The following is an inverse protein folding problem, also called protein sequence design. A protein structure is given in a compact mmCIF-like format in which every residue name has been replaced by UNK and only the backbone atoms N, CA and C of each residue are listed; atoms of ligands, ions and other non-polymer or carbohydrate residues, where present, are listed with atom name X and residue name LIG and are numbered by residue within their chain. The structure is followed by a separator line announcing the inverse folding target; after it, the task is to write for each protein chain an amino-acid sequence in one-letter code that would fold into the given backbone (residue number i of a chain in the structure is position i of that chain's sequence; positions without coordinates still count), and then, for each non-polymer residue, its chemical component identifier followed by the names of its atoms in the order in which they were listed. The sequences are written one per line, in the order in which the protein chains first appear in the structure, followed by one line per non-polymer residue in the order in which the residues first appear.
data_IF_657663963835
#
_entry.id   IF_657663963835
#
_cell.length_a   1.000
_cell.length_b   1.000
_cell.length_c   1.000
_cell.angle_alpha   90.00
_cell.angle_beta   90.00
_cell.angle_gamma   90.00
#
_symmetry.space_group_name_H-M   'P 1'
#
loop_
_entity.id
_entity.type
_entity.pdbx_description
1 polymer ?
#
# COMPACT_ATOMS: atom_id res chain seq x y z
N UNK A 1 14.99 -29.30 -47.68
CA UNK A 1 16.35 -29.01 -47.28
C UNK A 1 17.12 -28.90 -48.51
N UNK A 2 16.79 -30.21 -49.45
CA UNK A 2 17.21 -30.18 -50.47
C UNK A 2 17.04 -29.19 -51.85
N UNK A 3 15.65 -28.60 -51.67
CA UNK A 3 15.75 -27.10 -52.90
C UNK A 3 16.49 -26.14 -52.72
N UNK A 4 16.85 -25.99 -51.37
CA UNK A 4 17.15 -24.88 -50.65
C UNK A 4 18.50 -24.99 -50.93
N UNK A 5 19.50 -26.05 -50.91
CA UNK A 5 20.75 -26.26 -51.08
C UNK A 5 21.41 -26.45 -52.39
N UNK A 6 20.00 -26.53 -53.26
CA UNK A 6 20.51 -26.52 -54.52
C UNK A 6 20.36 -24.87 -55.45
N UNK A 7 19.56 -23.69 -54.44
CA UNK A 7 19.44 -22.74 -54.36
C UNK A 7 20.62 -22.38 -55.05
N UNK A 8 21.44 -22.63 -53.08
CA UNK A 8 22.30 -21.43 -53.24
C UNK A 8 23.59 -22.40 -53.95
N UNK A 9 23.74 -23.56 -53.98
CA UNK A 9 24.79 -23.91 -55.00
C UNK A 9 24.64 -22.83 -56.53
N UNK A 10 23.73 -22.94 -56.93
CA UNK A 10 23.05 -22.58 -57.85
C UNK A 10 23.81 -20.63 -57.84
N UNK A 11 23.31 -20.03 -57.15
CA UNK A 11 23.63 -18.90 -56.62
C UNK A 11 25.38 -18.65 -56.14
N UNK A 12 26.20 -19.70 -56.14
CA UNK A 12 28.15 -19.86 -55.59
C UNK A 12 28.61 -19.98 -56.64
N UNK A 13 27.98 -21.00 -57.91
CA UNK A 13 28.81 -21.05 -59.01
C UNK A 13 28.47 -19.74 -60.14
N UNK A 14 27.26 -18.79 -59.93
CA UNK A 14 26.97 -17.90 -60.49
C UNK A 14 27.65 -16.53 -59.78
N UNK A 15 28.66 -16.22 -60.04
CA UNK A 15 29.55 -15.48 -59.32
C UNK A 15 28.65 -13.66 -59.65
N UNK A 16 28.45 -13.98 -60.79
CA UNK A 16 27.86 -12.36 -60.98
C UNK A 16 26.28 -12.27 -60.51
N UNK A 17 25.58 -12.87 -60.44
CA UNK A 17 24.39 -13.20 -59.30
C UNK A 17 24.49 -12.86 -58.29
N UNK A 18 25.27 -13.63 -57.76
CA UNK A 18 25.82 -13.22 -56.28
C UNK A 18 26.19 -11.87 -55.74
N UNK A 19 27.18 -11.71 -56.89
CA UNK A 19 27.11 -9.51 -56.41
C UNK A 19 26.04 -9.36 -57.37
N UNK A 20 25.10 -9.33 -57.39
CA UNK A 20 23.78 -8.28 -58.26
C UNK A 20 23.16 -8.90 -56.40
N UNK A 21 22.80 -9.63 -56.09
CA UNK A 21 22.31 -10.48 -55.40
C UNK A 21 22.84 -9.49 -53.73
N UNK A 22 23.86 -9.58 -53.71
CA UNK A 22 24.46 -8.83 -52.53
C UNK A 22 24.37 -7.65 -52.48
N UNK A 23 24.44 -6.64 -53.62
CA UNK A 23 24.25 -5.64 -54.11
C UNK A 23 22.33 -5.34 -53.81
N UNK A 24 21.51 -5.83 -54.12
CA UNK A 24 20.42 -5.62 -54.07
C UNK A 24 20.10 -5.67 -52.15
N UNK A 25 20.73 -6.67 -51.30
CA UNK A 25 21.03 -6.90 -50.44
C UNK A 25 21.26 -6.02 -49.42
N UNK A 26 22.70 -5.36 -49.60
CA UNK A 26 22.94 -3.98 -49.22
C UNK A 26 21.94 -2.95 -49.31
N UNK A 27 21.53 -2.68 -50.46
CA UNK A 27 21.10 -1.59 -50.77
C UNK A 27 19.05 -1.78 -50.58
N UNK A 28 18.80 -3.11 -49.92
CA UNK A 28 17.80 -3.28 -49.30
C UNK A 28 17.71 -3.91 -48.05
N UNK A 29 18.79 -3.78 -47.55
CA UNK A 29 19.71 -4.21 -46.26
C UNK A 29 18.55 -3.04 -45.39
N UNK A 30 17.52 -3.03 -44.96
CA UNK A 30 16.52 -1.96 -43.99
C UNK A 30 16.70 -2.44 -42.35
N UNK A 31 17.75 -3.65 -42.13
CA UNK A 31 18.00 -3.83 -41.01
C UNK A 31 19.23 -2.75 -40.22
N UNK A 32 19.57 -1.92 -40.43
CA UNK A 32 20.60 -0.91 -39.65
C UNK A 32 20.05 -0.71 -38.75
N UNK A 33 20.64 -0.96 -37.35
CA UNK A 33 20.01 0.10 -36.02
C UNK A 33 19.91 0.53 -35.88
N UNK A 34 20.08 1.68 -36.95
CA UNK A 34 19.39 3.21 -36.72
C UNK A 34 18.04 3.03 -37.48
N UNK A 35 17.99 1.98 -38.87
CA UNK A 35 16.45 2.23 -39.03
C UNK A 35 15.31 1.38 -38.03
N UNK A 36 16.28 0.28 -37.44
CA UNK A 36 15.49 -0.39 -36.71
C UNK A 36 15.05 0.12 -35.43
N UNK A 37 15.73 1.06 -34.88
CA UNK A 37 15.65 2.32 -33.68
C UNK A 37 14.48 3.10 -33.98
N UNK A 38 14.79 3.46 -35.11
CA UNK A 38 13.30 4.97 -36.03
C UNK A 38 12.37 4.20 -36.45
N UNK A 39 12.30 3.04 -36.57
CA UNK A 39 11.25 2.29 -37.05
C UNK A 39 10.39 1.94 -35.35
N UNK A 40 10.74 1.38 -34.70
CA UNK A 40 10.06 1.12 -33.27
C UNK A 40 10.37 2.34 -32.77
N UNK A 41 10.65 3.41 -32.86
CA UNK A 41 10.43 4.25 -32.27
C UNK A 41 8.89 4.96 -32.57
N UNK A 42 8.93 5.43 -33.70
CA UNK A 42 8.12 5.59 -35.00
C UNK A 42 6.49 4.66 -34.70
N UNK A 43 6.85 3.22 -34.38
CA UNK A 43 5.73 2.00 -33.83
C UNK A 43 4.79 2.74 -32.52
N UNK A 44 5.98 3.01 -31.67
CA UNK A 44 5.58 3.33 -29.86
C UNK A 44 5.18 4.70 -30.30
N UNK A 45 5.87 5.37 -31.01
CA UNK A 45 4.67 6.93 -31.61
C UNK A 45 3.50 6.76 -31.56
N UNK A 46 3.07 5.97 -32.82
CA UNK A 46 1.99 5.58 -33.59
C UNK A 46 0.88 5.03 -32.33
N UNK A 47 1.66 3.77 -31.62
CA UNK A 47 0.56 3.03 -30.61
C UNK A 47 0.63 4.18 -29.06
N UNK A 48 1.20 4.98 -28.92
CA UNK A 48 0.85 6.03 -28.28
C UNK A 48 -0.05 6.87 -28.48
N UNK A 49 -0.19 7.45 -29.80
CA UNK A 49 -0.92 8.34 -29.88
C UNK A 49 -2.29 7.87 -30.15
N UNK A 50 -2.33 6.20 -30.55
CA UNK A 50 -3.40 6.02 -31.24
C UNK A 50 -4.07 5.35 -29.30
N UNK A 51 -3.45 5.07 -28.75
CA UNK A 51 -3.85 4.74 -27.40
C UNK A 51 -4.33 6.05 -26.67
N UNK A 52 -3.93 7.23 -26.53
CA UNK A 52 -4.19 8.65 -25.98
C UNK A 52 -5.30 8.76 -26.94
N UNK A 53 -5.85 8.77 -28.47
CA UNK A 53 -6.41 9.43 -29.22
C UNK A 53 -8.13 8.07 -28.86
N UNK A 54 -7.82 7.13 -28.62
CA UNK A 54 -8.96 6.33 -28.64
C UNK A 54 -9.68 6.12 -27.13
N UNK A 55 -8.88 6.21 -26.43
CA UNK A 55 -9.42 6.60 -24.76
C UNK A 55 -9.69 7.97 -24.14
N UNK A 56 -9.62 8.96 -24.95
CA UNK A 56 -10.10 10.45 -24.33
C UNK A 56 -9.47 10.18 -22.45
N UNK A 57 -8.96 9.31 -22.34
CA UNK A 57 -8.47 8.83 -20.87
C UNK A 57 -6.94 9.85 -20.84
N UNK A 58 -6.42 10.83 -19.92
CA UNK A 58 -4.98 10.76 -19.39
C UNK A 58 -4.74 9.69 -19.46
N UNK A 59 -4.10 8.88 -20.04
CA UNK A 59 -3.75 7.85 -19.40
C UNK A 59 -2.22 7.97 -18.98
N UNK A 60 -1.83 7.92 -17.64
CA UNK A 60 -0.34 8.33 -16.89
C UNK A 60 0.27 7.49 -17.98
N UNK A 61 1.58 8.82 -18.24
CA UNK A 61 2.85 7.83 -18.77
C UNK A 61 3.70 6.85 -17.57
N UNK A 62 4.13 6.39 -18.06
CA UNK A 62 5.02 5.92 -17.68
C UNK A 62 5.84 6.71 -16.48
N UNK A 63 5.62 6.50 -15.29
CA UNK A 63 6.34 7.52 -13.80
C UNK A 63 7.29 6.53 -14.00
N UNK A 64 8.92 7.26 -13.57
CA UNK A 64 9.94 6.98 -12.50
C UNK A 64 9.06 7.09 -11.01
N UNK A 65 9.31 7.00 -9.60
CA UNK A 65 8.47 6.68 -8.33
C UNK A 65 9.49 6.22 -7.67
N UNK A 66 10.23 7.12 -6.47
CA UNK A 66 11.14 7.11 -5.62
C UNK A 66 10.44 6.72 -4.76
N UNK A 67 10.05 5.54 -4.31
CA UNK A 67 8.99 5.27 -2.97
C UNK A 67 10.27 4.84 -1.34
N UNK A 68 10.07 5.64 -0.82
CA UNK A 68 10.77 5.74 0.76
C UNK A 68 9.83 5.49 1.68
N UNK A 69 10.12 3.97 2.54
CA UNK A 69 9.53 3.81 3.45
C UNK A 69 10.31 3.08 4.05
N UNK A 70 9.94 2.42 5.33
CA UNK A 70 10.15 1.05 6.25
C UNK A 70 9.47 -0.23 5.16
N UNK A 71 10.63 -1.14 4.70
CA UNK A 71 9.79 -2.18 3.90
C UNK A 71 10.62 -3.25 4.78
N UNK A 72 10.60 -3.23 5.86
CA UNK A 72 10.99 -3.65 7.20
C UNK A 72 11.92 -5.10 6.52
N UNK A 73 12.98 -5.28 5.47
CA UNK A 73 14.24 -6.29 5.40
C UNK A 73 14.67 -6.44 6.50
N UNK A 74 15.10 -5.71 7.57
CA UNK A 74 15.84 -6.33 8.28
C UNK A 74 15.21 -6.84 9.43
N UNK A 75 13.82 -7.61 8.97
CA UNK A 75 12.96 -8.30 9.53
C UNK A 75 12.44 -9.37 9.12
N UNK A 76 13.65 -9.83 8.37
CA UNK A 76 13.68 -11.33 8.23
C UNK A 76 12.18 -12.15 7.18
N UNK A 77 11.59 -11.23 6.53
CA UNK A 77 10.15 -11.57 5.98
C UNK A 77 8.93 -11.06 7.03
N UNK A 78 9.16 -10.99 8.32
CA UNK A 78 8.59 -11.20 9.24
C UNK A 78 6.97 -9.59 9.13
N UNK A 79 7.43 -8.79 9.04
CA UNK A 79 6.83 -7.46 8.75
C UNK A 79 6.51 -7.10 7.19
N UNK A 80 6.79 -8.65 6.01
CA UNK A 80 6.34 -7.70 5.10
C UNK A 80 4.92 -7.92 4.11
N UNK A 81 4.30 -8.21 4.98
CA UNK A 81 2.80 -7.31 4.43
C UNK A 81 2.55 -6.15 5.00
N UNK A 82 2.82 -5.07 5.28
CA UNK A 82 2.98 -3.77 5.45
C UNK A 82 2.15 -2.99 4.38
N UNK A 83 1.94 -2.24 5.07
CA UNK A 83 0.85 -1.19 4.15
C UNK A 83 1.76 -0.22 3.00
N UNK A 84 3.21 0.01 3.11
CA UNK A 84 4.27 0.59 2.13
C UNK A 84 4.22 -0.69 1.01
N UNK A 85 4.21 -1.90 1.39
CA UNK A 85 4.72 -2.84 -0.08
C UNK A 85 3.27 -2.63 -0.41
N UNK A 86 1.83 -2.62 0.48
CA UNK A 86 0.90 -2.92 -0.94
C UNK A 86 0.68 -1.45 -1.39
N UNK A 87 0.89 -0.60 -1.32
CA UNK A 87 0.99 0.79 -1.54
C UNK A 87 1.90 0.78 -3.25
N UNK A 88 2.92 0.24 -2.74
CA UNK A 88 4.05 -0.35 -3.72
C UNK A 88 3.93 -0.79 -4.72
N UNK A 89 3.17 -2.01 -4.50
CA UNK A 89 2.45 -2.89 -5.48
C UNK A 89 1.30 -2.25 -6.20
N UNK A 90 0.81 -1.17 -5.44
CA UNK A 90 -0.08 -0.29 -5.95
C UNK A 90 0.56 0.33 -7.54
N UNK A 91 1.48 0.70 -7.15
CA UNK A 91 2.34 2.03 -8.34
C UNK A 91 2.91 0.62 -9.52
N UNK A 92 3.53 -0.28 -8.93
CA UNK A 92 3.80 -1.44 -10.28
C UNK A 92 2.24 -1.96 -10.96
N UNK A 93 1.48 -1.92 -10.55
CA UNK A 93 0.30 -2.50 -11.08
C UNK A 93 -0.29 -1.66 -12.35
N UNK A 94 0.05 -0.30 -11.64
CA UNK A 94 -0.10 0.83 -12.48
C UNK A 94 1.02 0.98 -13.93
N UNK A 95 2.16 -0.09 -13.95
CA UNK A 95 3.55 -0.24 -14.91
C UNK A 95 3.69 1.20 -15.44
N UNK A 96 4.17 1.54 -13.44
CA UNK A 96 5.35 2.50 -13.46
C UNK A 96 6.54 1.59 -12.84
N UNK A 97 7.77 2.94 -13.28
CA UNK A 97 8.53 2.37 -12.50
C UNK A 97 8.94 2.65 -11.33
N UNK A 98 8.92 1.85 -10.43
CA UNK A 98 9.01 1.97 -9.23
C UNK A 98 11.10 1.23 -8.50
N UNK A 99 11.53 2.36 -7.76
CA UNK A 99 12.46 2.12 -7.24
C UNK A 99 12.27 2.32 -5.21
N UNK A 100 12.24 0.85 -4.22
CA UNK A 100 12.26 0.58 -3.56
C UNK A 100 13.26 1.74 -2.46
N UNK A 101 12.96 2.45 -1.56
CA UNK A 101 14.00 2.87 -0.66
C UNK A 101 14.01 2.94 0.81
N UNK A 102 14.19 1.90 1.69
CA UNK A 102 14.00 1.08 2.74
C UNK A 102 14.76 2.10 3.87
N UNK A 103 14.32 3.22 4.63
CA UNK A 103 14.99 4.27 5.23
C UNK A 103 15.51 3.68 6.28
N UNK A 104 14.49 2.65 7.46
CA UNK A 104 15.31 2.23 8.14
C UNK A 104 16.04 0.88 8.24
N UNK A 105 15.76 0.48 7.39
CA UNK A 105 16.72 -0.89 6.76
C UNK A 105 18.32 -0.07 6.68
N UNK A 106 18.44 0.67 5.84
CA UNK A 106 19.26 1.51 5.48
C UNK A 106 20.20 1.69 7.00
N UNK A 107 19.27 2.91 7.88
CA UNK A 107 20.16 3.20 8.92
C UNK A 107 20.86 1.71 10.15
N UNK A 108 19.81 1.29 9.92
CA UNK A 108 20.37 -0.54 10.80
C UNK A 108 21.50 -0.94 10.29
N UNK A 109 21.79 -0.77 8.63
CA UNK A 109 22.97 -1.87 7.90
C UNK A 109 24.05 -0.42 7.85
N UNK A 110 23.95 0.63 7.94
CA UNK A 110 25.00 1.45 7.76
C UNK A 110 25.37 2.43 9.45
N UNK A 111 24.97 2.29 10.32
CA UNK A 111 25.10 2.89 10.97
C UNK A 111 26.55 2.43 11.78
N UNK A 112 27.31 3.15 11.89
CA UNK A 112 28.82 3.39 12.38
C UNK A 112 28.73 4.19 13.48
N UNK A 113 30.07 4.24 14.15
CA UNK A 113 30.84 4.93 15.46
C UNK A 113 30.96 6.81 15.23
N UNK A 114 30.84 6.79 13.81
CA UNK A 114 30.95 8.12 13.19
C UNK A 114 29.37 8.59 13.00
N UNK A 115 28.01 7.87 12.97
CA UNK A 115 27.08 8.08 12.67
C UNK A 115 26.03 7.04 13.57
N UNK A 116 25.86 7.21 14.63
CA UNK A 116 25.64 6.31 15.88
C UNK A 116 23.64 6.10 15.38
N UNK A 117 23.15 7.42 14.30
CA UNK A 117 22.11 7.32 14.08
C UNK A 117 21.86 6.81 12.82
N UNK A 118 22.71 6.69 11.79
CA UNK A 118 22.76 6.23 10.52
C UNK A 118 21.99 7.40 9.22
N UNK A 119 21.92 8.25 9.94
CA UNK A 119 20.91 9.47 9.33
C UNK A 119 21.51 10.28 8.45
N UNK A 120 22.93 10.57 8.71
CA UNK A 120 24.16 11.05 8.16
C UNK A 120 23.86 10.59 6.69
N UNK A 121 24.06 8.66 6.87
CA UNK A 121 24.68 8.17 5.18
C UNK A 121 23.31 7.70 4.61
N UNK A 122 22.16 7.80 5.55
CA UNK A 122 21.08 7.50 4.86
C UNK A 122 20.89 8.87 3.67
N UNK A 123 20.81 9.53 4.63
CA UNK A 123 20.76 11.24 3.28
C UNK A 123 21.31 11.07 2.24
N UNK A 124 22.63 11.20 2.46
CA UNK A 124 23.74 10.64 1.81
C UNK A 124 23.41 9.97 0.37
N UNK A 125 23.18 8.57 1.09
CA UNK A 125 22.66 7.78 -0.09
C UNK A 125 21.22 8.17 -0.81
N UNK A 126 20.27 8.69 -0.12
CA UNK A 126 19.11 9.37 -0.55
C UNK A 126 19.63 10.25 -1.93
N UNK A 127 20.62 11.10 -1.49
CA UNK A 127 21.02 12.05 -2.94
C UNK A 127 21.47 11.43 -3.92
N UNK A 128 22.50 10.61 -3.81
CA UNK A 128 23.31 9.36 -4.84
C UNK A 128 21.86 8.86 -5.41
N UNK A 129 21.19 8.57 -4.92
CA UNK A 129 19.71 7.50 -5.82
C UNK A 129 19.34 7.94 -6.71
N UNK A 130 19.05 9.92 -5.99
CA UNK A 130 18.07 10.79 -6.93
C UNK A 130 18.91 11.15 -8.15
N UNK A 131 19.94 11.35 -7.55
CA UNK A 131 21.22 11.91 -8.70
C UNK A 131 21.28 11.08 -10.03
N UNK A 132 20.94 9.57 -9.86
CA UNK A 132 21.02 8.37 -10.26
C UNK A 132 19.73 7.78 -10.83
N UNK A 133 18.20 8.27 -10.43
CA UNK A 133 17.33 7.10 -10.94
C UNK A 133 16.60 8.94 -11.22
N UNK A 134 16.68 9.82 -11.27
CA UNK A 134 16.33 11.15 -11.26
C UNK A 134 14.47 10.85 -11.53
N UNK A 135 13.78 10.51 -10.75
CA UNK A 135 12.36 10.00 -10.43
C UNK A 135 11.75 10.98 -10.46
N UNK A 136 10.46 11.06 -11.43
CA UNK A 136 9.49 12.38 -11.65
C UNK A 136 8.58 12.14 -10.01
N UNK A 137 7.95 11.65 -9.30
CA UNK A 137 7.71 11.47 -8.02
C UNK A 137 8.30 10.76 -6.79
N UNK A 138 8.76 11.56 -5.82
CA UNK A 138 9.15 10.88 -4.70
C UNK A 138 8.14 10.91 -3.68
N UNK A 139 8.19 9.65 -3.26
CA UNK A 139 6.62 9.37 -2.22
C UNK A 139 7.41 8.98 -1.28
N UNK A 140 7.04 9.28 0.04
CA UNK A 140 7.94 9.43 1.57
C UNK A 140 6.39 8.73 2.57
N UNK A 141 6.46 7.37 3.07
CA UNK A 141 5.80 6.62 3.53
C UNK A 141 6.22 7.13 5.32
N UNK A 142 5.65 7.93 5.99
CA UNK A 142 6.13 8.34 7.13
C UNK A 142 7.60 8.52 7.08
N UNK A 143 8.95 7.61 6.70
CA UNK A 143 10.27 8.60 6.34
C UNK A 143 10.73 9.54 7.26
N UNK A 144 10.67 9.36 8.27
CA UNK A 144 11.07 10.00 9.76
C UNK A 144 12.54 10.50 9.85
N UNK A 145 13.37 9.34 8.99
CA UNK A 145 14.74 9.64 9.25
C UNK A 145 15.24 10.50 8.08
N UNK A 146 14.71 10.80 6.89
CA UNK A 146 14.84 11.66 5.93
C UNK A 146 15.27 13.19 6.34
N UNK A 147 15.99 13.72 6.31
CA UNK A 147 15.71 15.01 6.83
C UNK A 147 15.38 16.34 6.58
N UNK A 148 14.58 16.95 6.28
CA UNK A 148 14.38 18.51 6.29
C UNK A 148 15.16 18.90 5.28
N UNK A 149 16.23 19.40 5.69
CA UNK A 149 17.69 19.62 4.82
C UNK A 149 17.70 19.17 3.02
N UNK A 150 17.89 17.89 3.10
CA UNK A 150 17.64 16.59 2.30
C UNK A 150 16.40 16.95 1.40
N UNK A 151 15.31 17.34 2.02
CA UNK A 151 13.96 17.18 1.04
C UNK A 151 14.45 18.70 0.44
N UNK A 152 14.81 19.85 1.12
CA UNK A 152 14.58 20.99 0.49
C UNK A 152 16.08 21.48 -0.02
N UNK A 153 16.78 20.59 -0.35
CA UNK A 153 18.07 20.45 -0.97
C UNK A 153 17.48 19.81 -2.53
N UNK A 154 16.62 18.85 -2.05
CA UNK A 154 16.15 17.99 -3.70
C UNK A 154 14.97 18.77 -4.04
N UNK A 155 14.22 19.64 -3.56
CA UNK A 155 13.28 20.32 -4.15
C UNK A 155 13.90 21.79 -4.84
N UNK A 156 15.15 22.20 -4.44
CA UNK A 156 15.76 22.87 -5.12
C UNK A 156 16.73 22.77 -6.47
N UNK A 157 17.14 21.56 -6.01
CA UNK A 157 18.00 20.94 -7.45
C UNK A 157 17.22 20.21 -8.29
N UNK A 158 16.01 19.67 -7.80
CA UNK A 158 15.44 19.28 -8.92
C UNK A 158 13.98 19.37 -9.08
N UNK A 159 13.77 20.72 -9.34
CA UNK A 159 12.36 21.09 -9.42
C UNK A 159 11.31 20.45 -9.95
N UNK A 160 11.76 20.17 -10.85
CA UNK A 160 10.41 18.45 -11.82
C UNK A 160 10.28 17.43 -10.95
N UNK A 161 11.02 16.99 -9.61
CA UNK A 161 10.45 16.08 -9.01
C UNK A 161 9.26 16.58 -7.90
N UNK A 162 8.13 15.85 -8.27
CA UNK A 162 6.97 15.92 -7.44
C UNK A 162 7.18 15.04 -5.83
N UNK A 163 6.73 15.97 -5.00
CA UNK A 163 6.84 15.79 -3.71
C UNK A 163 5.60 15.29 -3.02
N UNK A 164 5.30 13.73 -2.54
CA UNK A 164 4.28 13.50 -1.99
C UNK A 164 4.66 12.66 -0.34
N UNK A 165 4.02 12.65 0.70
CA UNK A 165 4.13 11.67 1.98
C UNK A 165 2.99 11.57 2.57
N UNK A 166 2.94 9.75 2.70
CA UNK A 166 1.65 9.41 3.51
C UNK A 166 2.24 8.87 4.76
N UNK A 167 1.20 9.10 6.20
CA UNK A 167 1.30 8.78 7.08
C UNK A 167 -0.18 8.21 7.68
N UNK A 168 0.10 7.02 8.40
CA UNK A 168 -0.99 5.70 8.81
C UNK A 168 -1.36 6.14 10.20
N UNK A 169 -0.54 6.46 10.57
CA UNK A 169 -0.26 6.71 12.58
C UNK A 169 -1.14 8.22 12.77
N UNK A 170 -2.25 7.74 14.19
CA UNK A 170 -3.18 8.52 14.51
C UNK A 170 -2.56 9.43 14.74
N UNK A 171 -3.18 11.26 14.70
CA UNK A 171 -2.37 12.63 14.63
C UNK A 171 -3.67 13.41 15.42
N UNK A 172 -5.14 12.98 15.70
CA UNK A 172 -5.82 13.98 16.79
C UNK A 172 -5.47 14.23 18.05
N UNK A 173 -5.58 14.75 18.79
CA UNK A 173 -5.31 15.31 19.98
C UNK A 173 -4.20 14.93 21.03
N UNK A 174 -4.52 13.31 21.00
CA UNK A 174 -3.61 12.67 22.27
C UNK A 174 -2.51 11.89 21.43
N UNK A 175 -2.14 12.82 19.71
CA UNK A 175 -1.13 11.77 18.95
C UNK A 175 -0.64 13.05 18.43
N UNK A 176 -0.17 14.04 19.52
CA UNK A 176 0.66 15.40 18.98
C UNK A 176 1.80 15.12 18.55
N UNK A 177 2.47 14.36 18.88
CA UNK A 177 4.08 13.64 18.08
C UNK A 177 3.78 13.04 17.05
N UNK A 178 3.00 12.50 16.73
CA UNK A 178 2.73 12.24 15.82
C UNK A 178 2.41 13.08 14.55
N UNK A 179 1.38 14.28 14.67
CA UNK A 179 1.13 15.14 13.68
C UNK A 179 2.43 15.95 13.67
N UNK A 180 3.03 16.47 14.77
CA UNK A 180 4.25 17.02 14.60
C UNK A 180 5.24 16.34 13.37
N UNK A 181 5.41 15.08 13.28
CA UNK A 181 6.17 14.44 12.30
C UNK A 181 5.49 14.43 11.23
N UNK A 182 4.32 14.31 10.52
CA UNK A 182 3.40 14.83 9.57
C UNK A 182 3.66 16.30 9.19
N UNK A 183 3.51 17.01 10.13
CA UNK A 183 3.47 18.55 9.68
C UNK A 183 4.99 19.16 9.28
N UNK A 184 5.90 18.52 9.92
CA UNK A 184 7.34 19.08 10.13
C UNK A 184 7.98 18.84 8.47
N UNK A 185 7.22 18.25 7.58
CA UNK A 185 8.05 18.21 5.74
C UNK A 185 6.41 18.63 5.44
N UNK A 186 5.46 18.90 5.53
CA UNK A 186 4.53 19.47 4.99
C UNK A 186 3.94 20.74 3.95
N UNK A 187 5.42 21.78 4.48
CA UNK A 187 5.53 22.80 3.61
C UNK A 187 6.49 22.41 2.16
N UNK A 188 6.97 21.16 2.64
CA UNK A 188 7.83 20.76 0.97
C UNK A 188 7.39 19.78 0.22
N UNK A 189 6.20 19.08 0.63
CA UNK A 189 5.14 18.38 -0.57
C UNK A 189 4.25 18.70 -1.45
N UNK A 190 4.15 18.39 -2.37
CA UNK A 190 3.28 18.57 -3.49
C UNK A 190 1.44 18.42 -3.10
N UNK A 191 1.42 17.24 -2.11
CA UNK A 191 0.46 16.53 -1.70
C UNK A 191 1.20 15.67 -0.81
N UNK A 192 -0.14 15.74 0.37
CA UNK A 192 0.42 14.78 1.86
C UNK A 192 -1.41 14.19 2.17
N UNK A 193 -1.02 13.04 2.35
CA UNK A 193 -1.99 11.77 2.44
C UNK A 193 -1.69 11.09 3.99
N UNK A 194 -3.72 10.83 4.56
CA UNK A 194 -2.73 10.44 6.15
C UNK A 194 -4.62 9.72 6.75
N UNK A 195 -4.18 8.74 7.15
CA UNK A 195 -5.30 8.10 7.65
C UNK A 195 -6.65 8.81 8.41
N UNK A 196 -5.88 9.19 9.35
CA UNK A 196 -6.88 10.59 10.22
C UNK A 196 -7.85 11.78 9.07
N UNK A 197 -9.15 11.56 9.43
CA UNK A 197 -9.69 12.94 8.90
C UNK A 197 -9.02 14.21 8.88
N UNK A 198 -8.10 14.56 7.76
CA UNK A 198 -8.14 16.33 7.42
C UNK A 198 -8.29 17.11 8.11
N UNK A 199 -9.89 17.50 7.94
CA UNK A 199 -10.68 18.49 8.54
C UNK A 199 -10.60 18.14 9.95
N UNK A 200 -10.31 17.27 10.83
CA UNK A 200 -10.08 17.40 12.34
C UNK A 200 -8.66 17.76 12.54
N UNK A 201 -7.94 17.54 11.80
CA UNK A 201 -6.54 18.16 12.08
C UNK A 201 -6.08 19.65 12.54
N UNK A 202 -6.97 20.24 11.77
CA UNK A 202 -7.10 21.91 11.85
C UNK A 202 -5.83 22.43 11.00
N UNK A 203 -5.04 21.66 10.02
CA UNK A 203 -3.73 21.91 9.01
C UNK A 203 -4.36 23.48 8.03
N UNK A 204 -3.08 23.92 7.74
CA UNK A 204 -3.07 25.54 7.25
C UNK A 204 -4.08 24.92 5.47
N UNK A 205 -5.12 25.46 5.12
CA UNK A 205 -5.75 25.38 3.72
C UNK A 205 -4.45 25.15 2.45
N UNK A 206 -3.53 26.16 2.74
CA UNK A 206 -2.49 26.28 1.64
C UNK A 206 -1.43 24.89 1.39
N UNK A 207 -2.19 24.10 2.24
CA UNK A 207 -1.19 22.69 1.74
C UNK A 207 -3.04 21.40 1.67
N UNK A 208 -2.32 20.68 0.95
CA UNK A 208 -2.88 20.04 0.49
C UNK A 208 -2.94 18.63 0.67
N UNK A 209 -3.61 18.27 1.88
CA UNK A 209 -4.09 17.44 2.63
C UNK A 209 -5.25 16.42 2.16
N UNK A 210 -5.30 15.26 1.44
CA UNK A 210 -5.98 14.01 1.76
C UNK A 210 -6.30 13.13 2.69
N UNK A 211 -7.43 12.25 3.03
CA UNK A 211 -7.82 11.46 3.08
C UNK A 211 -6.92 10.57 2.62
N UNK A 212 -6.52 9.30 3.13
CA UNK A 212 -5.95 7.74 2.43
C UNK A 212 -6.69 6.35 3.31
N UNK A 213 -6.99 5.84 2.81
CA UNK A 213 -7.75 4.27 3.53
C UNK A 213 -6.59 3.62 3.06
N UNK A 214 -6.63 2.86 4.43
CA UNK A 214 -5.39 1.87 4.01
C UNK A 214 -5.90 0.50 3.01
N UNK A 215 -5.05 0.18 2.38
CA UNK A 215 -5.24 -0.87 1.19
C UNK A 215 -5.17 -1.95 1.37
N UNK A 216 -5.94 -2.62 0.65
CA UNK A 216 -6.21 -4.24 0.44
C UNK A 216 -5.14 -4.65 -0.77
N UNK A 217 -4.52 -5.41 -0.51
CA UNK A 217 -3.56 -5.92 -2.04
C UNK A 217 -3.97 -7.65 -2.22
N UNK A 218 -4.42 -7.76 -3.51
CA UNK A 218 -4.94 -9.02 -3.94
C UNK A 218 -3.92 -10.04 -4.39
N UNK A 219 -2.22 -9.68 -3.77
CA UNK A 219 -1.21 -10.84 -3.38
C UNK A 219 -1.02 -10.71 -1.89
N UNK A 220 -1.80 -9.97 -0.77
CA UNK A 220 -1.79 -10.02 0.36
C UNK A 220 -2.73 -10.95 0.80
N UNK A 221 -4.06 -10.29 1.03
CA UNK A 221 -5.18 -10.77 1.29
C UNK A 221 -5.77 -12.13 0.47
N UNK A 222 -5.50 -12.72 0.48
CA UNK A 222 -5.94 -14.06 -0.42
C UNK A 222 -6.99 -14.63 0.08
N UNK A 223 -7.19 -14.84 2.05
CA UNK A 223 -8.23 -15.63 1.95
C UNK A 223 -9.52 -15.09 1.34
N UNK A 224 -10.47 -16.25 1.73
CA UNK A 224 -12.06 -15.91 1.64
C UNK A 224 -12.96 -16.55 2.53
N UNK A 225 -12.51 -15.94 3.74
CA UNK A 225 -12.94 -16.71 4.82
C UNK A 225 -15.00 -16.50 5.10
N UNK A 226 -15.35 -16.14 4.00
CA UNK A 226 -16.97 -15.95 4.15
C UNK A 226 -17.30 -17.35 2.81
N UNK A 227 -16.50 -18.38 2.73
CA UNK A 227 -16.69 -19.45 2.28
C UNK A 227 -16.60 -20.42 3.02
N UNK A 228 -16.37 -20.27 3.77
CA UNK A 228 -15.88 -21.26 4.81
C UNK A 228 -16.74 -21.84 5.70
N UNK A 229 -17.32 -23.06 5.90
CA UNK A 229 -18.43 -23.07 6.95
C UNK A 229 -17.79 -23.47 8.27
N UNK A 230 -16.24 -24.21 8.84
CA UNK A 230 -16.07 -24.82 9.66
C UNK A 230 -15.00 -23.60 9.97
N UNK A 231 -14.67 -23.06 11.89
CA UNK A 231 -14.02 -22.60 11.98
C UNK A 231 -13.31 -23.00 13.76
N UNK A 232 -12.38 -22.85 14.05
CA UNK A 232 -11.89 -23.21 15.71
C UNK A 232 -12.41 -21.80 16.43
N UNK A 233 -12.47 -20.47 16.05
CA UNK A 233 -12.59 -19.43 16.65
C UNK A 233 -13.89 -18.80 15.82
N UNK A 234 -14.30 -18.08 17.05
CA UNK A 234 -15.56 -17.25 16.69
C UNK A 234 -15.10 -15.07 16.04
N UNK A 235 -14.14 -15.33 17.24
CA UNK A 235 -13.84 -13.36 17.17
C UNK A 235 -12.28 -13.61 17.15
N UNK A 236 -11.47 -12.69 16.12
CA UNK A 236 -9.83 -12.85 16.09
C UNK A 236 -9.61 -11.40 16.63
N UNK A 237 -9.05 -11.23 17.25
CA UNK A 237 -8.30 -9.72 17.60
C UNK A 237 -6.65 -9.89 17.97
N UNK A 238 -6.27 -8.83 17.12
CA UNK A 238 -4.53 -8.90 17.31
C UNK A 238 -4.06 -7.68 17.70
N UNK A 239 -3.19 -7.38 18.34
CA UNK A 239 -2.56 -5.42 18.59
C UNK A 239 -1.26 -5.81 19.14
N UNK A 240 -0.29 -5.08 18.74
CA UNK A 240 1.04 -4.64 19.24
C UNK A 240 1.64 -4.43 20.84
N UNK A 241 0.25 -3.81 21.64
CA UNK A 241 0.56 -3.65 22.68
C UNK A 241 2.18 -2.83 23.42
N UNK A 242 2.23 -2.09 22.25
CA UNK A 242 3.57 -1.33 22.49
C UNK A 242 4.71 -2.48 22.60
N UNK A 243 4.67 -3.15 21.87
CA UNK A 243 5.80 -4.37 21.03
C UNK A 243 7.42 -3.73 21.35
N UNK A 244 7.90 -3.76 21.54
CA UNK A 244 9.37 -4.00 21.18
C UNK A 244 10.06 -4.63 20.61
N UNK A 245 10.96 -4.52 19.55
CA UNK A 245 11.20 -5.54 18.61
C UNK A 245 10.26 -6.75 18.24
N UNK A 246 9.23 -6.72 18.69
CA UNK A 246 8.01 -7.80 18.05
C UNK A 246 7.95 -8.16 19.71
N UNK A 247 8.45 -8.36 20.59
CA UNK A 247 8.33 -9.22 22.12
C UNK A 247 6.97 -8.24 22.76
N UNK A 248 6.19 -9.15 23.36
CA UNK A 248 5.18 -8.35 24.52
C UNK A 248 6.12 -7.88 25.52
N UNK A 249 6.02 -6.74 26.45
CA UNK A 249 6.30 -6.35 27.24
C UNK A 249 5.68 -6.50 28.33
N UNK A 250 6.03 -7.28 29.17
CA UNK A 250 5.65 -7.22 30.94
C UNK A 250 4.90 -6.05 31.47
N UNK A 251 3.62 -6.24 32.06
CA UNK A 251 3.12 -5.13 32.79
C UNK A 251 2.83 -3.83 32.40
N UNK A 252 2.55 -3.64 30.69
CA UNK A 252 2.42 -2.52 30.44
C UNK A 252 0.94 -2.51 29.98
N UNK A 253 0.24 -2.07 30.52
CA UNK A 253 -0.88 -1.50 30.43
C UNK A 253 -1.62 -1.46 29.25
N UNK A 254 -3.08 -0.98 28.57
CA UNK A 254 -3.41 -1.12 27.68
C UNK A 254 -4.93 -1.08 27.69
N UNK A 255 -5.67 -0.18 27.36
CA UNK A 255 -7.21 -0.13 27.48
C UNK A 255 -7.88 -1.31 26.97
N UNK A 256 -7.35 -1.48 25.39
CA UNK A 256 -8.08 -2.02 24.77
C UNK A 256 -7.99 -3.63 25.18
N UNK A 257 -6.69 -4.10 26.16
CA UNK A 257 -6.75 -5.24 26.86
C UNK A 257 -7.82 -5.56 27.66
N UNK A 258 -8.30 -4.51 28.44
CA UNK A 258 -9.46 -3.95 29.41
C UNK A 258 -10.97 -4.01 29.01
N UNK A 259 -10.97 -3.87 27.67
CA UNK A 259 -12.37 -3.78 26.93
C UNK A 259 -12.39 -5.36 26.22
N UNK A 260 -11.39 -5.74 25.64
CA UNK A 260 -11.85 -7.07 25.22
C UNK A 260 -11.93 -8.26 26.59
N UNK A 261 -11.03 -8.03 27.39
CA UNK A 261 -11.50 -9.21 28.60
C UNK A 261 -12.90 -9.15 28.85
N UNK A 262 -13.68 -7.75 29.33
CA UNK A 262 -15.07 -7.14 29.52
C UNK A 262 -15.76 -7.43 28.01
N UNK A 263 -15.12 -7.81 27.51
CA UNK A 263 -16.44 -8.36 26.35
C UNK A 263 -15.99 -10.14 26.55
N UNK A 264 -15.07 -10.58 26.40
CA UNK A 264 -15.17 -12.03 27.00
C UNK A 264 -16.02 -12.51 28.20
N UNK A 265 -15.84 -11.66 29.28
CA UNK A 265 -16.78 -11.89 30.32
C UNK A 265 -18.21 -11.88 30.00
N UNK A 266 -18.58 -11.14 29.13
CA UNK A 266 -20.46 -11.04 28.26
C UNK A 266 -20.57 -12.00 27.26
N UNK A 267 -19.38 -12.72 26.74
CA UNK A 267 -20.12 -13.94 25.63
C UNK A 267 -19.00 -14.99 26.25
N UNK A 268 -19.88 -15.94 27.10
CA UNK A 268 -18.74 -16.75 28.28
C UNK A 268 -18.28 -17.91 26.63
N UNK A 269 -19.51 -18.33 25.75
CA UNK A 269 -19.58 -19.16 25.45
C UNK A 269 -19.02 -18.97 23.38
N UNK A 270 -18.08 -17.64 23.85
CA UNK A 270 -17.87 -17.57 22.63
C UNK A 270 -16.10 -17.59 22.45
N UNK A 271 -15.56 -18.31 21.68
CA UNK A 271 -14.03 -18.93 21.28
C UNK A 271 -13.45 -17.55 20.57
N UNK A 272 -12.34 -17.14 21.70
CA UNK A 272 -11.67 -15.66 21.20
C UNK A 272 -10.29 -16.21 20.96
N UNK A 273 -9.60 -15.72 19.77
CA UNK A 273 -8.22 -16.13 19.28
C UNK A 273 -7.34 -14.79 19.24
N UNK A 274 -6.23 -14.42 20.55
CA UNK A 274 -5.85 -13.24 21.21
C UNK A 274 -4.55 -13.07 20.85
N UNK A 275 -4.17 -11.82 20.19
CA UNK A 275 -2.76 -11.68 20.43
C UNK A 275 -1.83 -10.25 20.96
N UNK A 276 -1.10 -10.63 21.18
CA UNK A 276 -0.44 -9.34 21.98
C UNK A 276 -1.32 -8.62 23.00
N UNK A 277 -1.86 -9.16 23.98
CA UNK A 277 -2.85 -9.52 25.06
C UNK A 277 -2.55 -10.56 26.11
N UNK A 278 -2.97 -10.12 27.12
CA UNK A 278 -3.04 -11.26 28.51
C UNK A 278 -1.90 -12.37 28.29
N UNK A 279 -0.85 -11.80 28.14
CA UNK A 279 0.54 -12.57 28.03
C UNK A 279 0.74 -13.22 26.41
N UNK A 280 0.07 -13.29 25.66
CA UNK A 280 -0.08 -13.94 24.44
C UNK A 280 0.67 -13.23 23.79
N UNK A 281 1.76 -13.81 23.40
CA UNK A 281 2.74 -12.88 22.26
C UNK A 281 2.07 -12.38 20.88
N UNK A 282 2.40 -11.46 20.27
CA UNK A 282 1.67 -10.74 19.14
C UNK A 282 2.48 -11.72 17.77
N UNK A 283 1.42 -11.94 16.79
CA UNK A 283 1.59 -12.65 15.64
C UNK A 283 1.98 -11.76 13.98
N UNK A 284 2.91 -12.45 13.55
CA UNK A 284 3.13 -12.15 12.17
C UNK A 284 3.13 -12.61 10.84
N UNK A 285 3.44 -11.86 9.49
CA UNK A 285 3.21 -12.38 8.94
C UNK A 285 2.09 -13.84 7.80
N UNK A 286 2.98 -15.17 8.31
CA UNK A 286 1.93 -16.61 7.66
C UNK A 286 1.28 -16.92 9.02
N UNK A 287 1.61 -16.77 9.95
CA UNK A 287 0.96 -16.82 11.47
C UNK A 287 -0.20 -15.77 11.77
N UNK A 288 -0.30 -14.71 11.07
CA UNK A 288 -1.43 -13.85 11.39
C UNK A 288 -2.09 -13.98 10.25
N UNK A 289 -2.03 -14.55 8.71
CA UNK A 289 -3.00 -14.59 8.33
C UNK A 289 -3.62 -16.73 8.48
N UNK A 290 -2.79 -17.19 9.02
CA UNK A 290 -3.36 -18.95 9.56
C UNK A 290 -4.24 -18.60 10.58
N UNK A 291 -4.14 -17.74 11.74
CA UNK A 291 -4.83 -17.30 12.66
C UNK A 291 -6.29 -16.74 12.26
N UNK A 292 -6.16 -15.93 11.25
CA UNK A 292 -7.54 -15.19 10.54
C UNK A 292 -8.03 -16.11 10.15
N UNK A 293 -7.52 -16.80 9.66
CA UNK A 293 -7.84 -18.41 8.59
C UNK A 293 -9.08 -18.93 9.50
N UNK A 294 -8.90 -19.31 10.80
CA UNK A 294 -9.66 -19.59 11.74
C UNK A 294 -10.55 -19.22 12.52
N UNK A 295 -10.78 -18.13 11.58
CA UNK A 295 -11.85 -16.90 12.76
C UNK A 295 -13.07 -16.27 11.74
N UNK A 296 -14.42 -16.36 12.77
CA UNK A 296 -15.31 -16.26 11.88
C UNK A 296 -15.27 -14.63 12.19
N UNK A 297 -14.69 -13.93 12.94
CA UNK A 297 -15.14 -12.03 13.18
C UNK A 297 -13.97 -11.91 12.88
N UNK A 298 -13.89 -10.96 12.69
CA UNK A 298 -12.51 -9.88 12.75
C UNK A 298 -13.08 -8.20 14.06
N UNK A 299 -12.06 -8.06 15.09
CA UNK A 299 -12.66 -7.05 15.93
C UNK A 299 -11.47 -6.28 15.36
N UNK A 300 -12.02 -4.86 14.66
CA UNK A 300 -10.94 -3.78 14.93
C UNK A 300 -11.29 -2.66 15.77
N UNK A 301 -10.25 -2.33 16.79
CA UNK A 301 -10.56 -1.92 17.97
C UNK A 301 -8.52 -0.59 18.01
N UNK A 302 -8.82 0.37 17.89
CA UNK A 302 -8.15 1.27 17.88
C UNK A 302 -7.95 1.55 19.40
N UNK A 303 -6.60 2.04 19.74
CA UNK A 303 -5.48 2.67 20.89
C UNK A 303 -6.77 4.19 20.99
N UNK A 304 -6.75 4.48 22.08
CA UNK A 304 -7.92 5.98 22.54
C UNK A 304 -9.15 5.47 22.14
N UNK A 305 -10.12 7.34 22.17
CA UNK A 305 -11.29 7.01 21.65
C UNK A 305 -11.15 6.81 20.25
N UNK A 306 -12.48 6.39 19.92
CA UNK A 306 -12.60 6.50 18.77
C UNK A 306 -12.84 7.89 17.66
N UNK A 307 -11.57 7.68 16.65
CA UNK A 307 -11.92 9.11 15.70
C UNK A 307 -12.26 8.62 14.56
N UNK A 308 -12.34 10.17 14.16
CA UNK A 308 -13.42 9.53 12.68
C UNK A 308 -12.38 9.28 11.23
N UNK A 309 -13.08 8.54 10.82
CA UNK A 309 -12.64 7.81 9.58
C UNK A 309 -10.62 7.31 9.82
N UNK A 310 -10.31 7.00 11.56
CA UNK A 310 -9.54 6.50 11.58
C UNK A 310 -9.76 5.26 11.91
N UNK A 311 -8.57 4.09 10.88
CA UNK A 311 -9.25 2.80 11.38
C UNK A 311 -7.81 2.45 11.69
N UNK A 312 -7.00 1.09 11.83
CA UNK A 312 -5.42 0.60 11.97
C UNK A 312 -5.52 -0.15 10.37
N UNK A 313 -4.53 -0.26 10.00
CA UNK A 313 -4.19 -1.05 9.03
C UNK A 313 -5.01 -2.79 8.89
N UNK A 314 -4.99 -3.35 10.44
CA UNK A 314 -5.61 -4.56 10.48
C UNK A 314 -7.39 -4.85 9.80
N UNK A 315 -8.12 -3.55 10.27
CA UNK A 315 -9.22 -2.95 9.42
C UNK A 315 -9.04 -3.45 7.86
N UNK A 316 -8.49 -3.11 6.95
CA UNK A 316 -8.00 -3.59 5.97
C UNK A 316 -7.95 -5.15 5.78
N UNK A 317 -6.74 -5.66 6.49
CA UNK A 317 -6.17 -6.80 6.35
C UNK A 317 -7.57 -7.84 6.88
N UNK A 318 -8.49 -7.80 7.41
CA UNK A 318 -9.65 -8.79 8.20
C UNK A 318 -10.35 -8.16 7.05
N UNK A 319 -10.86 -7.25 6.21
CA UNK A 319 -11.88 -6.88 5.61
C UNK A 319 -11.53 -7.90 4.05
N UNK A 320 -10.46 -7.83 3.60
CA UNK A 320 -9.59 -8.22 2.47
C UNK A 320 -9.43 -9.76 2.49
N UNK A 321 -9.40 -10.36 3.47
CA UNK A 321 -9.09 -11.69 3.85
C UNK A 321 -10.80 -12.64 4.44
N UNK A 322 -11.49 -11.30 4.27
CA UNK A 322 -13.09 -12.05 4.05
C UNK A 322 -13.60 -12.39 5.50
N UNK A 323 -13.32 -11.79 6.35
CA UNK A 323 -13.64 -11.82 7.92
C UNK A 323 -15.01 -11.00 7.93
N UNK A 324 -16.13 -11.30 8.55
CA UNK A 324 -17.19 -10.10 9.15
C UNK A 324 -15.96 -8.78 10.30
N UNK A 325 -16.45 -8.06 9.28
CA UNK A 325 -15.30 -7.24 10.37
C UNK A 325 -16.36 -6.33 11.42
N UNK A 326 -16.35 -5.88 12.53
CA UNK A 326 -16.53 -5.19 13.47
C UNK A 326 -15.93 -4.24 14.08
N UNK A 327 -16.47 -2.72 13.91
CA UNK A 327 -15.80 -1.64 14.25
C UNK A 327 -16.97 -0.32 15.23
N UNK A 328 -16.47 0.60 15.73
CA UNK A 328 -16.77 1.54 16.80
C UNK A 328 -17.70 2.22 15.85
N UNK A 329 -18.99 2.63 15.83
CA UNK A 329 -19.69 3.76 15.16
C UNK A 329 -19.41 4.73 15.26
N UNK A 330 -18.57 5.23 15.92
CA UNK A 330 -17.93 6.22 16.36
C UNK A 330 -16.96 6.73 15.47
N UNK A 331 -16.34 5.93 14.73
CA UNK A 331 -14.76 6.01 14.16
C UNK A 331 -16.31 6.48 12.92
N UNK A 332 -17.01 6.57 12.18
CA UNK A 332 -18.09 7.08 11.34
C UNK A 332 -17.69 6.22 9.63
N UNK A 333 -16.58 5.83 10.09
CA UNK A 333 -16.36 4.16 8.67
C UNK A 333 -17.38 3.95 7.97
N UNK A 334 -18.62 3.88 8.63
CA UNK A 334 -20.21 3.24 7.93
C UNK A 334 -20.50 4.63 7.41
N UNK A 335 -19.74 5.60 6.72
CA UNK A 335 -20.03 6.27 5.81
C UNK A 335 -19.63 5.97 4.50
N UNK A 336 -18.69 4.90 4.17
CA UNK A 336 -17.85 4.54 3.29
C UNK A 336 -18.73 2.48 3.39
N UNK A 337 -19.36 2.28 4.10
CA UNK A 337 -20.15 0.96 4.15
C UNK A 337 -21.36 0.86 4.67
N UNK A 338 -22.35 -0.13 4.26
CA UNK A 338 -23.75 0.10 4.67
C UNK A 338 -24.01 -1.39 5.50
N UNK A 339 -24.75 -1.29 6.29
CA UNK A 339 -25.10 -2.79 7.26
C UNK A 339 -25.00 -4.20 6.23
N UNK A 340 -24.92 -4.69 4.80
CA UNK A 340 -24.70 -5.66 4.73
C UNK A 340 -23.22 -5.55 3.92
N UNK A 341 -22.37 -4.42 4.43
CA UNK A 341 -20.89 -4.66 3.90
C UNK A 341 -19.84 -4.84 5.65
N UNK A 342 -20.54 -4.32 6.82
CA UNK A 342 -20.04 -4.25 7.52
C UNK A 342 -20.74 -4.02 9.22
N UNK A 343 -20.55 -4.54 10.24
CA UNK A 343 -21.11 -4.58 11.39
C UNK A 343 -20.83 -3.64 12.37
N UNK A 344 -21.53 -2.29 12.75
CA UNK A 344 -20.95 -1.08 13.48
C UNK A 344 -21.89 -1.74 14.95
N UNK A 345 -20.76 -1.04 15.61
CA UNK A 345 -21.40 -1.07 17.27
C UNK A 345 -20.97 0.30 17.83
N UNK A 346 -22.07 0.44 18.95
CA UNK A 346 -22.23 1.73 19.61
C UNK A 346 -21.64 1.58 21.26
N UNK A 347 -21.52 0.21 21.62
CA UNK A 347 -21.08 0.47 23.13
C UNK A 347 -20.53 -1.02 23.07
N UNK A 348 -20.19 -1.79 24.52
CA UNK A 348 -19.60 -3.20 24.79
C UNK A 348 -20.77 -3.91 24.97
N UNK A 349 -21.85 -3.42 24.99
CA UNK A 349 -23.19 -4.36 25.55
C UNK A 349 -23.77 -4.48 23.90
N UNK A 350 -24.01 -3.97 22.86
CA UNK A 350 -24.41 -3.99 21.64
C UNK A 350 -23.43 -4.77 20.68
N UNK A 351 -21.91 -4.61 20.78
CA UNK A 351 -20.82 -5.28 21.23
C UNK A 351 -21.19 -6.92 21.24
N UNK A 352 -21.41 -7.23 22.22
CA UNK A 352 -21.37 -8.82 23.18
C UNK A 352 -22.44 -9.13 22.18
N UNK A 353 -24.02 -8.38 22.11
CA UNK A 353 -24.76 -9.07 20.93
C UNK A 353 -24.61 -9.43 20.34
N UNK A 354 -24.25 -8.59 19.18
CA UNK A 354 -23.62 -8.55 17.70
C UNK A 354 -22.75 -9.80 17.71
N UNK A 355 -22.20 -10.00 18.80
CA UNK A 355 -20.78 -11.26 18.21
C UNK A 355 -21.43 -12.23 18.93
N UNK A 356 -22.33 -12.40 19.57
CA UNK A 356 -23.20 -13.94 19.62
C UNK A 356 -24.07 -14.22 18.66
N UNK A 357 -24.83 -13.35 17.84
CA UNK A 357 -25.77 -13.43 16.76
C UNK A 357 -25.13 -13.63 15.71
N UNK A 358 -23.81 -13.01 15.56
CA UNK A 358 -22.97 -13.53 13.95
C UNK A 358 -21.89 -14.31 14.17
N UNK A 359 -22.05 -14.87 15.22
CA UNK A 359 -21.08 -16.62 15.42
C UNK A 359 -22.03 -17.45 14.78
N UNK A 360 -23.31 -17.81 15.28
CA UNK A 360 -24.05 -18.43 15.13
C UNK A 360 -24.76 -18.28 14.04
N UNK A 361 -25.02 -17.19 13.05
CA UNK A 361 -25.73 -17.10 11.79
C UNK A 361 -24.53 -17.03 10.89
N UNK A 362 -24.58 -18.24 10.51
CA UNK A 362 -23.36 -18.34 9.19
C UNK A 362 -24.25 -17.74 8.12
N UNK A 363 -25.02 -17.61 7.48
CA UNK A 363 -25.63 -17.33 6.52
C UNK A 363 -25.23 -15.87 6.18
N UNK A 364 -25.73 -15.26 7.26
CA UNK A 364 -26.41 -14.24 7.66
C UNK A 364 -24.41 -12.97 7.72
N UNK A 365 -23.31 -13.81 8.49
CA UNK A 365 -22.12 -13.36 8.77
C UNK A 365 -21.50 -13.58 7.55
N UNK A 366 -21.53 -14.46 6.80
CA UNK A 366 -20.86 -14.90 5.25
C UNK A 366 -21.38 -13.82 3.95
N UNK A 367 -22.42 -13.65 4.29
CA UNK A 367 -22.75 -12.82 3.66
C UNK A 367 -22.42 -11.24 3.80
N UNK A 368 -22.86 -10.39 4.59
CA UNK A 368 -21.49 -9.75 5.15
C UNK A 368 -20.89 -9.32 4.53
N UNK A 369 -19.95 -10.15 5.11
CA UNK A 369 -18.57 -10.50 5.00
C UNK A 369 -18.03 -10.71 3.55
N UNK A 370 -18.91 -11.37 2.89
CA UNK A 370 -18.22 -11.03 0.82
C UNK A 370 -18.70 -10.16 0.68
N UNK A 371 -19.87 -9.31 1.16
CA UNK A 371 -20.03 -7.78 0.82
C UNK A 371 -18.92 -6.90 1.00
N UNK A 372 -18.68 -6.71 2.36
CA UNK A 372 -17.57 -6.06 2.61
C UNK A 372 -16.43 -6.32 1.88
N UNK A 373 -15.81 -7.25 1.95
CA UNK A 373 -14.43 -7.63 0.72
C UNK A 373 -14.71 -7.18 -0.19
N UNK A 374 -15.68 -7.39 -1.49
CA UNK A 374 -15.63 -7.40 -2.54
C UNK A 374 -15.77 -5.92 -2.77
N UNK A 375 -16.51 -5.08 -1.72
CA UNK A 375 -16.63 -3.47 -1.96
C UNK A 375 -15.03 -2.95 -1.30
N UNK A 376 -14.39 -3.43 -0.79
CA UNK A 376 -12.97 -2.77 -0.36
C UNK A 376 -12.26 -3.05 -1.30
N UNK A 377 -12.11 -4.32 -1.94
CA UNK A 377 -11.37 -4.35 -3.50
C UNK A 377 -11.52 -3.56 -4.13
N UNK A 378 -12.97 -3.28 -4.23
CA UNK A 378 -13.45 -2.53 -5.62
C UNK A 378 -12.86 -1.14 -5.83
N UNK A 379 -13.03 -0.48 -4.40
CA UNK A 379 -12.31 0.80 -3.91
C UNK A 379 -11.11 1.14 -3.66
N UNK A 380 -11.04 0.37 -2.16
CA UNK A 380 -9.67 0.47 -1.81
C UNK A 380 -8.42 -0.50 -2.10
N UNK A 381 -8.47 -0.75 -2.87
CA UNK A 381 -7.31 -1.39 -3.50
C UNK A 381 -6.11 -1.25 -4.21
N UNK A 382 -4.71 -1.42 -4.04
CA UNK A 382 -3.44 -0.93 -3.69
C UNK A 382 -3.30 0.28 -5.14
N UNK A 383 -3.88 -0.26 -6.31
CA UNK A 383 -4.12 -0.07 -7.64
C UNK A 383 -4.43 1.43 -7.00
N UNK A 384 -5.95 1.64 -6.61
CA UNK A 384 -6.90 2.57 -6.59
C UNK A 384 -6.27 3.61 -5.59
N UNK A 385 -5.60 3.12 -4.65
CA UNK A 385 -4.69 3.77 -3.73
C UNK A 385 -3.68 4.29 -4.34
N UNK A 386 -2.52 3.72 -5.14
CA UNK A 386 -1.67 4.22 -5.76
C UNK A 386 -1.92 5.34 -6.56
N UNK A 387 -2.91 5.48 -7.58
CA UNK A 387 -3.29 6.06 -8.30
C UNK A 387 -3.94 7.30 -8.01
N UNK A 388 -4.86 7.52 -6.31
CA UNK A 388 -4.90 8.77 -5.73
C UNK A 388 -3.74 9.14 -5.68
N UNK A 389 -2.59 8.81 -4.96
CA UNK A 389 -1.66 9.53 -4.82
C UNK A 389 -1.37 9.93 -5.48
N UNK A 390 -0.67 9.27 -7.11
CA UNK A 390 -0.31 10.06 -7.97
C UNK A 390 -0.96 11.12 -9.09
N UNK A 391 -2.34 10.66 -8.64
CA UNK A 391 -3.31 11.91 -9.18
C UNK A 391 -2.91 13.29 -8.50
N UNK A 392 -3.28 13.10 -7.14
CA UNK A 392 -3.45 14.21 -6.23
C UNK A 392 -2.12 14.82 -6.14
N UNK A 393 -0.92 14.34 -6.30
CA UNK A 393 0.37 15.00 -6.46
C UNK A 393 0.75 15.21 -7.28
N UNK A 394 0.23 14.87 -8.53
CA UNK A 394 0.41 15.99 -10.19
C UNK A 394 -0.93 16.93 -10.79
N UNK A 395 -1.40 17.16 -9.53
CA UNK A 395 -3.02 17.98 -9.67
C UNK A 395 -4.16 17.59 -11.13
N UNK A 396 -4.07 16.38 -11.24
CA UNK A 396 -4.87 15.28 -11.60
C UNK A 396 -6.56 15.45 -10.89
N UNK A 397 -7.76 16.06 -11.50
CA UNK A 397 -8.71 16.46 -11.04
C UNK A 397 -9.12 15.26 -11.51
N UNK A 398 -9.37 13.85 -10.48
CA UNK A 398 -10.27 12.79 -10.34
C UNK A 398 -10.81 12.63 -8.65
N UNK A 399 -12.25 12.33 -8.98
CA UNK A 399 -12.64 12.14 -7.60
C UNK A 399 -12.67 10.74 -7.81
N UNK A 400 -12.45 10.11 -6.20
CA UNK A 400 -12.26 8.95 -5.32
C UNK A 400 -13.51 8.74 -4.89
N UNK A 401 -14.35 7.50 -4.56
CA UNK A 401 -15.17 6.73 -3.95
C UNK A 401 -15.56 7.33 -2.42
N UNK A 402 -14.03 7.40 -1.83
CA UNK A 402 -13.74 8.41 -0.48
C UNK A 402 -13.73 9.90 -0.34
N UNK A 403 -13.34 10.27 -1.41
CA UNK A 403 -13.65 12.02 -1.28
C UNK A 403 -15.22 12.03 -1.61
N UNK A 404 -15.90 11.16 -1.95
CA UNK A 404 -17.68 11.72 -2.42
C UNK A 404 -18.64 11.14 -1.15
N UNK A 405 -18.25 10.64 -0.19
CA UNK A 405 -18.29 10.52 0.67
C UNK A 405 -17.96 10.77 1.88
N UNK A 406 -17.45 11.84 1.85
CA UNK A 406 -16.20 12.82 3.17
C UNK A 406 -17.47 14.03 3.40
#
# INVERSE_FOLDING_TARGET
PKSLFNEIEKLIKNKKNLKYLQSLSIKNFYLTDKYISNKIDNYREQITKTLFFKNNKKTLSKLKILHITNFNERHNGRLFYNTGKRINNGFIRLEHSVLEFSDRDIVSYYRNLNDLNGSKRLNKKLLEVISNYVPDILVLGHADLISIDTLAFIKKNYPNIKMAQWFLDRMDSNWINNKKRFLDKIDLMDASFCTTDPKSLKISSKNKVFYLPNPVDKSFEVLENYKNQYFNNDVFFAMSHGVHRGVLKRGKFDERETFINRLIKKTPNIRFDLYGMNNIQPIWADDFLLAISQSKIGLNLSQGRPAKYYSSDRFSQLMGNGLLVMIDEKTKIGNFFNRNEIVLYKNLSDLSEKVIKYSNDHKLRSSIARNGRIKYFKYFNSTKIAEFIINKTLEINKKYFWELNN
#
